data_IF_418417136384
#
_entry.id   IF_418417136384
#
_cell.length_a   1.000
_cell.length_b   1.000
_cell.length_c   1.000
_cell.angle_alpha   90.00
_cell.angle_beta   90.00
_cell.angle_gamma   90.00
#
_symmetry.space_group_name_H-M   'P 1'
#
loop_
_entity.id
_entity.type
_entity.pdbx_description
1 polymer ?
#
# COMPACT_ATOMS: atom_id res chain seq x y z
N UNK A 1 -7.87 -11.19 9.93
CA UNK A 1 -9.00 -10.29 10.71
C UNK A 1 -8.33 -10.28 12.35
N UNK A 2 -7.92 -9.24 12.54
CA UNK A 2 -7.49 -8.90 14.18
C UNK A 2 -7.99 -9.63 14.95
N UNK A 3 -9.04 -9.63 15.52
CA UNK A 3 -10.15 -9.88 16.73
C UNK A 3 -9.92 -11.99 16.05
N UNK A 4 -10.01 -12.24 14.89
CA UNK A 4 -10.20 -13.84 15.09
C UNK A 4 -8.64 -14.20 15.01
N UNK A 5 -7.37 -13.25 15.26
CA UNK A 5 -6.08 -13.81 15.06
C UNK A 5 -6.08 -13.85 16.47
N UNK A 6 -6.49 -12.77 17.64
CA UNK A 6 -6.07 -12.54 19.10
C UNK A 6 -6.92 -13.62 19.66
N UNK A 7 -7.65 -14.24 19.31
CA UNK A 7 -8.69 -14.94 19.67
C UNK A 7 -8.65 -16.69 19.02
N UNK A 8 -7.50 -16.48 18.04
CA UNK A 8 -7.19 -17.80 17.82
C UNK A 8 -6.66 -18.62 18.43
N UNK A 9 -7.11 -20.35 18.89
CA UNK A 9 -6.13 -20.75 19.52
C UNK A 9 -5.31 -22.09 18.27
N UNK A 10 -4.04 -21.83 18.04
CA UNK A 10 -3.74 -22.38 17.13
C UNK A 10 -3.34 -24.21 17.15
N UNK A 11 -3.55 -24.99 15.97
CA UNK A 11 -3.68 -26.35 16.63
C UNK A 11 -2.01 -26.81 15.96
N UNK A 12 -1.22 -27.90 16.36
CA UNK A 12 -0.54 -28.72 16.14
C UNK A 12 -0.20 -28.36 14.05
N UNK A 13 1.14 -27.60 14.00
CA UNK A 13 1.27 -27.30 12.93
C UNK A 13 0.61 -25.61 11.99
N UNK A 14 -0.10 -25.47 12.81
CA UNK A 14 -0.89 -23.91 12.22
C UNK A 14 0.64 -23.10 12.91
N UNK A 15 0.18 -22.13 12.02
CA UNK A 15 1.08 -20.86 11.91
C UNK A 15 0.25 -19.73 11.97
N UNK A 16 0.29 -18.68 12.36
CA UNK A 16 -0.49 -17.37 13.24
C UNK A 16 0.44 -16.10 12.49
N UNK A 17 0.22 -15.41 11.67
CA UNK A 17 0.56 -14.22 11.13
C UNK A 17 -0.22 -13.04 11.83
N UNK A 18 0.87 -12.19 12.43
CA UNK A 18 0.47 -11.23 13.60
C UNK A 18 1.49 -10.20 13.62
N UNK A 19 0.90 -9.04 13.87
CA UNK A 19 1.45 -7.40 13.87
C UNK A 19 1.63 -6.50 14.71
N UNK A 20 2.61 -6.02 15.65
CA UNK A 20 2.35 -4.97 16.34
C UNK A 20 1.27 -3.87 16.78
N UNK A 21 0.90 -3.66 15.45
CA UNK A 21 -0.62 -2.54 16.02
C UNK A 21 -1.66 -3.40 16.55
N UNK A 22 -1.80 -4.67 15.98
CA UNK A 22 -2.80 -5.75 17.18
C UNK A 22 -2.69 -5.35 18.29
N UNK A 23 -1.04 -5.19 18.79
CA UNK A 23 -1.36 -5.59 20.61
C UNK A 23 -0.86 -4.19 21.19
N UNK A 24 -0.15 -3.29 20.72
CA UNK A 24 -0.02 -1.83 20.80
C UNK A 24 -0.27 -1.05 20.24
N UNK A 25 -0.19 0.50 20.40
CA UNK A 25 -0.31 1.38 19.47
C UNK A 25 1.09 1.83 18.90
N UNK A 26 1.32 1.19 17.80
CA UNK A 26 2.04 1.01 16.93
C UNK A 26 1.68 1.36 14.94
N UNK A 27 2.73 1.45 14.58
CA UNK A 27 2.46 1.87 13.05
C UNK A 27 3.24 0.74 12.00
N UNK A 28 4.00 -0.64 12.84
CA UNK A 28 4.18 -1.47 11.97
C UNK A 28 2.91 -2.75 11.82
N UNK A 29 3.48 -2.97 10.79
CA UNK A 29 4.20 -3.35 9.93
C UNK A 29 4.65 -2.08 8.86
N UNK A 30 3.76 -1.36 8.96
CA UNK A 30 2.72 0.17 8.10
C UNK A 30 1.67 -0.42 7.33
N UNK A 31 1.21 0.51 6.44
CA UNK A 31 -0.13 -0.04 5.84
C UNK A 31 0.10 -0.75 4.59
N UNK A 32 1.50 -0.59 3.87
CA UNK A 32 1.56 -1.37 2.61
C UNK A 32 1.93 -2.64 3.10
N UNK A 33 2.80 -2.39 4.00
CA UNK A 33 2.55 -4.46 4.28
C UNK A 33 1.71 -5.19 5.04
N UNK A 34 0.94 -4.32 5.70
CA UNK A 34 -0.44 -4.54 6.26
C UNK A 34 -1.63 -4.92 5.45
N UNK A 35 -1.48 -4.41 4.60
CA UNK A 35 -2.75 -3.85 3.81
C UNK A 35 -2.48 -5.23 2.77
N UNK A 36 -1.31 -6.39 3.00
CA UNK A 36 -0.64 -7.24 2.00
C UNK A 36 -0.73 -8.56 3.28
N UNK A 37 -1.19 -8.57 4.15
CA UNK A 37 -0.78 -9.71 5.10
C UNK A 37 -1.76 -10.66 4.60
N UNK A 38 -2.83 -10.50 3.84
CA UNK A 38 -3.92 -11.54 3.94
C UNK A 38 -2.71 -12.57 2.43
N UNK A 39 -2.44 -11.81 1.61
CA UNK A 39 -1.85 -12.50 0.63
C UNK A 39 -0.25 -13.12 0.65
N UNK A 40 0.15 -12.22 1.75
CA UNK A 40 1.14 -12.92 2.44
C UNK A 40 0.70 -14.66 3.03
N UNK A 41 -0.10 -14.69 3.96
CA UNK A 41 -0.52 -15.92 4.50
C UNK A 41 -1.02 -16.63 3.61
N UNK A 42 -1.51 -16.39 2.46
CA UNK A 42 -1.82 -17.54 1.50
C UNK A 42 -0.52 -18.00 0.43
N UNK A 43 0.64 -16.97 0.69
CA UNK A 43 1.41 -17.70 -0.55
C UNK A 43 2.13 -18.32 0.51
N UNK A 44 2.48 -17.87 1.82
CA UNK A 44 3.39 -18.95 2.77
C UNK A 44 2.39 -20.34 2.66
N UNK A 45 1.21 -20.09 3.13
CA UNK A 45 0.17 -21.27 3.30
C UNK A 45 0.24 -22.63 2.08
N UNK A 46 0.43 -21.85 0.47
CA UNK A 46 0.44 -22.69 -0.45
C UNK A 46 2.07 -23.18 -0.42
N UNK A 47 3.00 -22.69 -0.34
CA UNK A 47 4.47 -23.07 -0.21
C UNK A 47 4.52 -23.87 0.91
N UNK A 48 4.10 -24.24 1.61
CA UNK A 48 3.60 -25.08 3.22
C UNK A 48 3.02 -26.20 2.76
N UNK A 49 2.13 -26.06 1.48
CA UNK A 49 1.19 -27.22 1.08
C UNK A 49 0.02 -27.46 1.34
N UNK A 50 -0.30 -26.46 2.33
CA UNK A 50 -1.50 -25.94 2.97
C UNK A 50 -2.76 -25.67 1.40
N UNK A 51 -4.10 -25.43 1.91
CA UNK A 51 -5.17 -25.22 1.34
C UNK A 51 -5.11 -23.77 1.28
N UNK A 52 -4.96 -23.04 0.35
CA UNK A 52 -5.93 -21.46 0.51
C UNK A 52 -6.98 -21.41 0.57
N UNK A 53 -7.15 -20.68 1.41
CA UNK A 53 -8.69 -19.71 2.15
C UNK A 53 -9.04 -18.79 0.98
N UNK A 54 -8.22 -18.08 0.19
CA UNK A 54 -8.31 -17.27 -0.71
C UNK A 54 -8.47 -17.86 -1.93
N UNK A 55 -8.78 -18.11 -3.01
CA UNK A 55 -9.22 -17.59 -4.38
C UNK A 55 -10.07 -16.31 -4.47
N UNK A 56 -9.89 -15.62 -3.65
CA UNK A 56 -10.91 -14.41 -4.18
C UNK A 56 -9.72 -13.44 -4.78
N UNK A 57 -10.26 -13.52 -6.46
CA UNK A 57 -9.37 -11.71 -7.02
C UNK A 57 -8.92 -10.99 -6.26
N UNK A 58 -7.28 -11.24 -6.90
CA UNK A 58 -6.62 -10.09 -7.03
C UNK A 58 -7.53 -9.05 -7.95
N UNK A 59 -8.05 -8.25 -6.57
CA UNK A 59 -8.82 -7.11 -7.12
C UNK A 59 -7.91 -6.18 -8.22
N UNK A 60 -7.64 -6.57 -9.34
CA UNK A 60 -7.00 -5.88 -10.56
C UNK A 60 -7.33 -4.53 -10.31
N UNK A 61 -6.34 -3.40 -9.57
CA UNK A 61 -6.16 -1.91 -9.85
C UNK A 61 -6.20 -1.91 -11.38
N UNK A 62 -7.26 -1.40 -12.25
CA UNK A 62 -7.48 -0.91 -14.25
C UNK A 62 -8.40 -0.35 -14.15
N UNK A 63 -7.73 0.35 -14.98
CA UNK A 63 -9.62 1.44 -15.52
C UNK A 63 -10.65 0.23 -16.00
N UNK A 64 -11.33 0.55 -15.58
CA UNK A 64 -12.87 0.14 -15.34
C UNK A 64 -13.17 -0.09 -14.29
N UNK A 65 -12.13 -0.83 -12.98
CA UNK A 65 -11.94 -1.44 -12.03
C UNK A 65 -12.67 -0.17 -10.72
N UNK A 66 -14.09 -1.05 -10.38
CA UNK A 66 -14.57 -0.71 -8.92
C UNK A 66 -14.72 -1.66 -7.85
N UNK A 67 -13.42 -0.85 -7.07
CA UNK A 67 -13.28 -1.95 -5.66
C UNK A 67 -12.59 -1.75 -5.03
N UNK A 68 -12.27 -2.35 -3.50
CA UNK A 68 -11.53 -1.27 -2.07
C UNK A 68 -10.01 -1.03 -2.46
N UNK A 69 -9.78 -1.82 -3.25
CA UNK A 69 -8.06 -2.17 -3.86
C UNK A 69 -7.53 -0.51 -4.36
N UNK A 70 -8.85 -0.24 -5.31
CA UNK A 70 -8.40 0.73 -6.23
C UNK A 70 -8.93 1.98 -4.89
N UNK A 71 -10.00 2.14 -4.24
CA UNK A 71 -9.82 3.15 -3.59
C UNK A 71 -8.77 3.24 -2.46
N UNK A 72 -8.31 2.15 -2.17
CA UNK A 72 -6.63 2.06 -0.95
C UNK A 72 -5.67 2.91 -2.31
N UNK A 73 -5.96 2.62 -3.05
CA UNK A 73 -4.66 2.73 -3.99
C UNK A 73 -4.67 4.30 -4.43
N UNK A 74 -6.09 4.91 -4.43
CA UNK A 74 -6.27 6.18 -4.57
C UNK A 74 -6.01 6.96 -4.00
N UNK A 75 -5.78 7.03 -2.75
CA UNK A 75 -5.35 7.42 -1.05
C UNK A 75 -4.14 7.92 -1.44
N UNK A 76 -3.05 6.88 -1.88
CA UNK A 76 -2.36 7.16 -2.42
C UNK A 76 -2.05 8.04 -3.40
N UNK A 77 -2.26 8.15 -4.52
CA UNK A 77 -2.25 9.25 -5.23
C UNK A 77 -2.88 10.60 -4.83
N UNK A 78 -3.83 10.73 -4.01
CA UNK A 78 -4.57 11.64 -3.13
C UNK A 78 -3.16 12.15 -2.56
N UNK A 79 -2.49 12.15 -1.77
CA UNK A 79 -1.04 11.64 -0.94
C UNK A 79 -0.17 12.32 -2.21
N UNK A 80 0.49 11.54 -2.81
CA UNK A 80 0.91 11.89 -3.95
C UNK A 80 0.71 13.89 -4.90
N UNK A 81 -0.60 14.16 -4.46
CA UNK A 81 -1.55 15.41 -4.89
C UNK A 81 -0.87 16.13 -3.98
N UNK A 82 -1.33 16.43 -2.83
CA UNK A 82 -1.21 17.11 -1.88
C UNK A 82 0.42 17.26 -1.34
N UNK A 83 1.94 16.04 -2.05
CA UNK A 83 2.65 16.71 -1.49
C UNK A 83 3.27 17.61 -3.41
N UNK A 84 2.50 17.47 -3.83
CA UNK A 84 2.74 18.31 -5.07
C UNK A 84 3.74 17.40 -6.42
N UNK A 85 3.98 16.18 -5.93
CA UNK A 85 4.12 15.42 -7.08
C UNK A 85 3.65 15.12 -8.36
N UNK A 86 2.81 14.49 -7.97
CA UNK A 86 1.51 15.19 -9.25
C UNK A 86 0.44 16.18 -9.70
N UNK A 87 0.03 16.55 -10.61
CA UNK A 87 -1.13 17.57 -10.92
C UNK A 87 -2.40 16.91 -10.53
N UNK A 88 -2.53 16.01 -11.13
CA UNK A 88 -4.04 15.13 -11.32
C UNK A 88 -4.69 15.21 -9.71
N UNK A 89 -5.56 16.01 -9.61
CA UNK A 89 -6.51 15.16 -8.32
C UNK A 89 -7.43 14.23 -8.39
N UNK A 90 -7.57 13.20 -7.81
CA UNK A 90 -8.29 12.41 -7.57
C UNK A 90 -9.59 12.13 -6.85
N UNK A 91 -10.44 11.53 -7.27
CA UNK A 91 -11.54 11.54 -6.43
C UNK A 91 -11.69 10.99 -5.22
N UNK A 92 -11.97 10.89 -4.27
CA UNK A 92 -12.17 9.60 -2.97
C UNK A 92 -13.51 8.27 -2.99
N UNK A 93 -13.68 7.82 -4.04
CA UNK A 93 -14.41 6.92 -4.73
C UNK A 93 -13.51 5.67 -4.90
N UNK A 94 -14.07 4.44 -4.81
CA UNK A 94 -14.05 3.07 -5.70
C UNK A 94 -13.69 3.18 -7.07
N UNK A 95 -13.80 3.91 -7.74
CA UNK A 95 -13.69 3.81 -9.04
C UNK A 95 -12.47 4.06 -9.41
N UNK A 96 -11.84 3.44 -10.76
CA UNK A 96 -10.73 3.54 -11.27
C UNK A 96 -11.09 4.38 -13.34
N UNK A 97 -11.36 5.75 -13.02
CA UNK A 97 -11.76 6.63 -14.95
C UNK A 97 -10.73 6.77 -15.15
N UNK A 98 -10.84 7.83 -16.07
CA UNK A 98 -9.87 8.26 -16.79
C UNK A 98 -9.24 9.76 -15.64
N UNK A 99 -9.27 9.96 -14.55
CA UNK A 99 -8.60 11.25 -14.12
C UNK A 99 -7.83 10.22 -12.98
N UNK A 100 -7.92 8.73 -12.87
CA UNK A 100 -7.36 8.18 -12.19
C UNK A 100 -6.12 7.65 -12.81
N UNK A 101 -6.36 6.99 -14.50
CA UNK A 101 -5.17 7.01 -15.14
C UNK A 101 -4.54 7.76 -15.18
N UNK A 102 -5.12 9.12 -15.42
CA UNK A 102 -3.98 10.44 -15.59
C UNK A 102 -3.20 10.59 -14.46
N UNK A 103 -3.45 10.21 -13.21
CA UNK A 103 -2.62 10.55 -12.49
C UNK A 103 -1.67 9.06 -12.39
N UNK A 104 -2.21 8.58 -12.56
CA UNK A 104 -1.12 7.43 -12.58
C UNK A 104 0.16 7.31 -13.43
N UNK A 105 -0.80 7.69 -14.36
CA UNK A 105 0.75 8.01 -15.68
C UNK A 105 1.56 9.12 -15.00
N UNK A 106 1.22 10.26 -14.49
CA UNK A 106 1.79 11.31 -13.94
C UNK A 106 2.49 10.51 -12.54
N UNK A 107 2.43 9.89 -11.56
CA UNK A 107 2.98 9.20 -10.51
C UNK A 107 4.11 7.93 -10.99
N UNK A 108 3.90 7.33 -12.52
CA UNK A 108 4.97 6.57 -13.16
C UNK A 108 5.73 7.37 -14.06
N UNK A 109 5.57 8.61 -14.34
CA UNK A 109 6.33 9.51 -14.65
C UNK A 109 7.60 9.82 -13.62
N UNK A 110 7.07 10.19 -12.45
CA UNK A 110 7.82 11.25 -11.12
C UNK A 110 8.47 9.78 -10.35
N UNK A 111 7.97 8.39 -10.48
CA UNK A 111 8.95 7.21 -10.02
C UNK A 111 9.60 6.37 -10.99
N UNK A 112 9.80 7.15 -12.35
CA UNK A 112 10.74 6.54 -13.32
C UNK A 112 10.24 5.24 -13.58
N UNK A 113 9.02 4.99 -13.48
CA UNK A 113 8.82 3.70 -14.33
C UNK A 113 7.93 3.78 -15.21
N UNK A 114 8.00 2.51 -16.31
CA UNK A 114 7.29 2.71 -17.34
C UNK A 114 5.55 3.60 -17.43
N UNK A 115 5.51 4.05 -18.54
CA UNK A 115 4.14 4.75 -17.96
C UNK A 115 3.33 4.46 -19.27
N UNK A 116 2.34 3.66 -18.63
CA UNK A 116 1.69 2.62 -19.59
C UNK A 116 0.18 2.69 -19.03
N UNK A 117 -0.29 3.41 -17.75
CA UNK A 117 -1.30 3.68 -16.60
C UNK A 117 -1.54 1.99 -15.85
N UNK A 118 -0.92 1.46 -15.94
CA UNK A 118 -1.14 -0.42 -15.33
C UNK A 118 -0.38 -0.39 -14.12
N UNK A 119 -1.07 -0.52 -13.13
CA UNK A 119 -0.86 -0.27 -11.78
C UNK A 119 -0.52 -1.88 -11.44
N UNK A 120 0.70 -1.87 -11.68
CA UNK A 120 1.60 -3.31 -11.34
C UNK A 120 2.41 -3.39 -10.27
N UNK A 121 2.70 -3.97 -9.82
CA UNK A 121 4.28 -4.08 -8.80
C UNK A 121 5.24 -3.05 -8.66
N UNK A 122 5.42 -2.69 -9.76
CA UNK A 122 6.56 -2.03 -10.15
C UNK A 122 5.89 -0.52 -9.77
N UNK A 123 4.64 -0.15 -10.28
CA UNK A 123 4.16 1.28 -10.08
C UNK A 123 3.48 1.54 -8.80
N UNK A 124 3.16 0.45 -8.20
CA UNK A 124 2.67 0.84 -6.32
C UNK A 124 4.08 0.76 -5.89
N UNK A 125 5.17 -0.13 -5.88
CA UNK A 125 7.25 0.17 -5.11
C UNK A 125 7.01 1.88 -5.75
N UNK A 126 7.03 2.18 -6.66
CA UNK A 126 7.68 3.51 -7.15
C UNK A 126 6.74 4.66 -6.33
N UNK A 127 5.26 4.34 -6.16
CA UNK A 127 4.66 5.65 -5.42
C UNK A 127 4.80 5.59 -3.91
N UNK A 128 5.47 4.28 -3.36
CA UNK A 128 5.74 4.10 -2.23
C UNK A 128 6.99 4.74 -2.17
N UNK A 129 8.23 4.70 -2.68
CA UNK A 129 9.11 5.37 -2.75
C UNK A 129 9.14 6.67 -2.94
N UNK A 130 8.49 7.19 -3.82
CA UNK A 130 8.01 8.80 -4.01
C UNK A 130 7.64 9.53 -2.33
N UNK A 131 6.31 8.53 -1.81
CA UNK A 131 5.59 8.76 -0.67
C UNK A 131 6.99 9.16 0.78
N UNK A 132 8.06 7.69 0.83
CA UNK A 132 8.39 7.83 1.74
C UNK A 132 9.66 8.92 1.70
N UNK A 133 10.71 8.73 0.59
CA UNK A 133 11.92 9.29 0.01
C UNK A 133 11.45 10.99 0.30
N UNK A 134 10.23 11.53 0.05
CA UNK A 134 9.90 12.83 0.54
C UNK A 134 9.62 13.23 1.91
N UNK A 135 8.85 12.47 2.52
CA UNK A 135 9.00 12.36 3.85
C UNK A 135 9.72 12.26 4.51
N UNK A 136 11.12 11.19 4.64
CA UNK A 136 12.13 11.34 4.89
C UNK A 136 13.02 12.26 4.82
N UNK A 137 12.97 13.24 3.32
CA UNK A 137 13.45 14.45 3.19
C UNK A 137 13.22 15.78 4.02
N UNK A 138 12.17 15.75 3.97
CA UNK A 138 11.76 16.40 4.74
C UNK A 138 11.92 16.69 6.26
N UNK A 139 11.57 15.19 6.73
CA UNK A 139 12.26 15.05 8.52
C UNK A 139 13.99 15.14 8.79
N UNK A 140 14.83 14.69 7.63
CA UNK A 140 16.43 15.23 7.57
C UNK A 140 16.69 16.98 7.59
N UNK A 141 15.65 17.65 6.35
CA UNK A 141 15.16 18.69 6.91
C UNK A 141 15.38 20.09 8.03
N UNK A 142 14.28 19.21 8.95
CA UNK A 142 13.67 19.70 9.88
C UNK A 142 14.85 19.30 10.85
N UNK A 143 15.26 18.17 11.21
CA UNK A 143 16.03 17.76 12.18
C UNK A 143 17.26 18.18 11.66
N UNK A 144 18.26 18.69 10.42
CA UNK A 144 19.51 19.61 10.35
C UNK A 144 18.82 21.19 10.76
N UNK A 145 17.92 21.65 10.65
CA UNK A 145 17.20 22.88 10.63
C UNK A 145 17.26 23.37 12.39
N UNK A 146 16.99 22.15 12.55
CA UNK A 146 17.10 22.01 14.67
C UNK A 146 18.24 22.12 15.20
N UNK A 147 18.96 21.44 14.16
CA UNK A 147 20.56 21.35 14.88
C UNK A 147 21.24 22.53 14.13
N UNK A 148 21.20 23.54 13.45
CA UNK A 148 21.94 24.36 12.90
C UNK A 148 21.10 25.54 13.96
N UNK A 149 19.92 25.42 15.21
CA UNK A 149 19.41 26.35 16.14
C UNK A 149 20.00 26.08 17.23
N UNK A 150 20.45 25.36 17.82
CA UNK A 150 20.82 25.09 18.51
C UNK A 150 22.18 24.96 18.71
#
# INVERSE_FOLDING_TARGET
NEDKTLNYSPKSGEMVLTVHRWFANKSCPGDWLYNRLGNLADEVTAQLGGKTSNKENEEMIKYGAHNTATLAFKKQLITLYNMRIIKTKVDNSNGFGDGTLKAVKEAQRAGKVTVDGIVGEKTINAIYHLINDCNWSKDKKIANAKKALG
#
